data_IF_749367796095
#
_entry.id   IF_749367796095
#
_cell.length_a   1.000
_cell.length_b   1.000
_cell.length_c   1.000
_cell.angle_alpha   90.00
_cell.angle_beta   90.00
_cell.angle_gamma   90.00
#
_symmetry.space_group_name_H-M   'P 1'
#
loop_
_entity.id
_entity.type
_entity.pdbx_description
1 polymer ?
#
# COMPACT_ATOMS: atom_id res chain seq x y z
N UNK A 1 23.92 -15.88 1.54
CA UNK A 1 22.85 -14.93 0.96
C UNK A 1 21.90 -14.41 1.91
N UNK A 2 21.25 -14.92 2.74
CA UNK A 2 20.47 -15.71 3.64
C UNK A 2 20.81 -14.45 4.85
N UNK A 3 21.85 -14.47 5.24
CA UNK A 3 22.04 -13.42 6.51
C UNK A 3 22.28 -12.07 5.52
N UNK A 4 21.61 -11.66 4.11
CA UNK A 4 22.31 -10.39 4.03
C UNK A 4 20.56 -9.94 3.18
N UNK A 5 19.54 -10.82 3.32
CA UNK A 5 18.14 -10.57 3.17
C UNK A 5 17.18 -10.38 4.13
N UNK A 6 16.90 -9.56 4.22
CA UNK A 6 15.73 -9.19 5.90
C UNK A 6 14.46 -9.61 5.55
N UNK A 7 14.12 -9.30 4.24
CA UNK A 7 12.68 -9.55 3.91
C UNK A 7 12.60 -10.13 2.27
N UNK A 8 11.38 -10.39 1.95
CA UNK A 8 10.28 -10.38 0.62
C UNK A 8 9.91 -9.61 0.69
N UNK A 9 9.00 -9.03 -0.99
CA UNK A 9 8.52 -7.49 -1.19
C UNK A 9 7.36 -8.26 -2.21
N UNK A 10 5.82 -8.16 -2.05
CA UNK A 10 5.53 -7.85 -3.59
C UNK A 10 5.77 -6.54 -4.08
N UNK A 11 5.71 -6.33 -4.93
CA UNK A 11 5.43 -5.12 -5.82
C UNK A 11 4.61 -5.62 -7.31
N UNK A 12 4.90 -3.86 -8.19
CA UNK A 12 4.57 -3.99 -9.25
C UNK A 12 3.15 -3.85 -9.45
N UNK A 13 2.33 -3.96 -10.86
CA UNK A 13 0.82 -3.80 -10.90
C UNK A 13 0.07 -4.33 -9.99
N UNK A 14 -0.61 -4.01 -8.99
CA UNK A 14 -2.17 -4.89 -8.49
C UNK A 14 -3.08 -5.07 -9.49
N UNK A 15 -3.32 -4.28 -10.89
CA UNK A 15 -4.50 -4.65 -11.70
C UNK A 15 -4.42 -5.71 -11.98
N UNK A 16 -5.58 -6.72 -11.81
CA UNK A 16 -5.37 -8.47 -12.30
C UNK A 16 -5.00 -9.54 -11.55
N UNK A 17 -4.12 -9.01 -10.28
CA UNK A 17 -3.05 -9.64 -10.36
C UNK A 17 -3.50 -9.42 -8.09
N UNK A 18 -4.33 -9.98 -7.66
CA UNK A 18 -4.50 -10.06 -6.07
C UNK A 18 -3.36 -10.58 -4.99
N UNK A 19 -3.55 -10.36 -3.72
CA UNK A 19 -3.14 -10.85 -2.94
C UNK A 19 -2.51 -11.99 -2.83
N UNK A 20 -3.91 -12.55 -3.13
CA UNK A 20 -4.21 -13.88 -2.29
C UNK A 20 -3.15 -14.95 -3.93
N UNK A 21 -3.90 -14.48 -4.60
CA UNK A 21 -2.42 -15.35 -5.66
C UNK A 21 -1.54 -15.68 -5.59
N UNK A 22 -0.82 -14.76 -4.75
CA UNK A 22 0.67 -14.84 -4.05
C UNK A 22 0.54 -15.97 -2.65
N UNK A 23 -0.08 -16.00 -2.07
CA UNK A 23 -0.18 -16.56 -0.72
C UNK A 23 0.52 -17.87 -0.19
N UNK A 24 0.74 -18.63 -1.17
CA UNK A 24 1.93 -19.81 -1.39
C UNK A 24 3.00 -19.35 -1.21
N UNK A 25 3.42 -18.02 -1.85
CA UNK A 25 4.85 -17.69 -1.58
C UNK A 25 5.39 -16.57 -0.58
N UNK A 26 4.53 -16.50 0.36
CA UNK A 26 4.95 -15.80 1.22
C UNK A 26 4.65 -16.77 2.24
N UNK A 27 3.48 -17.44 2.59
CA UNK A 27 3.92 -19.08 3.08
C UNK A 27 5.04 -19.12 3.02
N UNK A 28 6.14 -19.37 1.99
CA UNK A 28 7.11 -20.37 1.79
C UNK A 28 8.26 -18.90 2.84
N UNK A 29 7.78 -17.55 2.41
CA UNK A 29 8.98 -16.85 3.15
C UNK A 29 9.03 -17.03 4.44
N UNK A 30 7.72 -17.08 4.98
CA UNK A 30 7.32 -17.58 6.81
C UNK A 30 8.00 -18.35 7.20
N UNK A 31 7.97 -19.29 6.72
CA UNK A 31 8.64 -21.00 7.10
C UNK A 31 10.10 -20.60 6.79
N UNK A 32 10.35 -19.68 6.17
CA UNK A 32 12.15 -19.44 6.16
C UNK A 32 12.51 -17.88 6.91
N UNK A 33 11.79 -17.45 7.74
CA UNK A 33 11.79 -16.64 8.81
C UNK A 33 11.86 -15.16 8.00
N UNK A 34 11.45 -15.51 7.11
CA UNK A 34 11.50 -13.38 6.40
C UNK A 34 10.77 -12.59 6.55
N UNK A 35 10.92 -11.47 6.68
CA UNK A 35 9.78 -10.51 6.96
C UNK A 35 9.27 -10.16 5.94
N UNK A 36 7.76 -9.59 5.67
CA UNK A 36 6.89 -10.17 4.50
C UNK A 36 6.38 -8.28 4.48
N UNK A 37 6.30 -7.74 2.89
CA UNK A 37 5.35 -6.71 2.79
C UNK A 37 4.94 -6.44 1.83
N UNK A 38 4.11 -5.88 1.07
CA UNK A 38 2.92 -5.76 -0.01
C UNK A 38 2.64 -4.64 -0.34
N UNK A 39 2.93 -4.07 -1.41
CA UNK A 39 1.80 -3.31 -2.30
C UNK A 39 0.27 -3.95 -2.44
N UNK A 40 -0.36 -3.35 -2.13
CA UNK A 40 -1.35 -2.97 -1.85
C UNK A 40 -2.70 -1.84 -1.53
N UNK A 41 -3.57 -1.66 -2.42
CA UNK A 41 -4.49 -0.22 -2.64
C UNK A 41 -3.99 0.60 -2.78
N UNK A 42 -2.48 0.69 -3.88
CA UNK A 42 -2.07 1.70 -4.52
C UNK A 42 -3.11 1.85 -5.71
N UNK A 43 -3.02 1.36 -6.94
CA UNK A 43 -3.86 0.75 -7.66
C UNK A 43 -5.38 -0.04 -7.04
N UNK A 44 -4.88 -1.10 -6.58
CA UNK A 44 -6.00 -1.95 -6.38
C UNK A 44 -6.82 -1.71 -5.27
N UNK A 45 -8.23 -2.14 -5.26
CA UNK A 45 -9.49 -1.60 -4.52
C UNK A 45 -9.35 -1.88 -3.02
N UNK A 46 -9.70 -1.83 -1.62
CA UNK A 46 -9.26 -1.92 -0.26
C UNK A 46 -9.67 -3.63 0.46
N UNK A 47 -10.13 -4.52 -0.66
CA UNK A 47 -10.17 -5.67 -0.66
C UNK A 47 -8.81 -6.02 -0.52
N UNK A 48 -7.77 -5.49 -1.55
CA UNK A 48 -6.23 -6.44 -1.83
C UNK A 48 -5.36 -5.76 -0.46
N UNK A 49 -5.66 -4.96 0.27
CA UNK A 49 -5.40 -4.56 1.72
C UNK A 49 -5.89 -5.36 2.44
N UNK A 50 -7.02 -6.10 2.47
CA UNK A 50 -7.52 -6.83 3.23
C UNK A 50 -6.74 -8.31 3.14
N UNK A 51 -6.70 -8.67 1.81
CA UNK A 51 -5.99 -10.18 1.09
C UNK A 51 -4.73 -10.30 1.57
N UNK A 52 -4.01 -9.08 1.45
CA UNK A 52 -2.37 -8.94 2.03
C UNK A 52 -2.29 -9.61 3.38
N UNK A 53 -2.99 -8.36 4.44
CA UNK A 53 -3.00 -9.19 5.50
C UNK A 53 -3.63 -10.26 6.47
N UNK A 54 -4.92 -10.99 5.56
CA UNK A 54 -5.73 -11.73 6.04
C UNK A 54 -5.36 -12.85 5.52
N UNK A 55 -4.66 -13.00 4.35
CA UNK A 55 -4.28 -14.12 3.56
C UNK A 55 -3.04 -14.47 3.51
N UNK A 56 -2.39 -13.20 2.95
CA UNK A 56 -0.83 -13.20 2.46
C UNK A 56 -0.11 -12.95 4.29
N UNK A 57 -0.74 -12.35 5.30
CA UNK A 57 -0.36 -12.46 6.27
C UNK A 57 1.04 -11.57 6.62
N UNK A 58 1.09 -10.81 6.02
CA UNK A 58 2.41 -9.49 5.58
C UNK A 58 2.38 -8.81 6.87
N UNK A 59 3.70 -8.22 7.60
CA UNK A 59 3.76 -7.53 8.60
C UNK A 59 3.65 -5.64 8.25
N UNK A 60 3.96 -5.60 6.78
CA UNK A 60 3.76 -4.06 6.42
C UNK A 60 3.20 -4.14 4.80
N UNK A 61 2.21 -3.27 5.12
CA UNK A 61 1.69 -3.10 3.73
C UNK A 61 2.39 -1.64 2.87
N UNK A 62 2.61 -1.53 1.73
CA UNK A 62 2.80 -0.81 1.00
C UNK A 62 2.25 0.42 0.07
N UNK A 63 2.25 1.57 0.23
CA UNK A 63 0.66 2.39 -0.41
C UNK A 63 -0.15 2.34 0.74
N UNK A 64 -1.00 1.62 0.83
CA UNK A 64 -2.45 1.58 1.36
C UNK A 64 -3.09 2.48 1.27
N UNK A 65 -3.69 3.47 -0.08
CA UNK A 65 -4.37 4.70 -0.54
C UNK A 65 -5.85 4.35 0.36
N UNK A 66 -6.13 2.85 -0.40
CA UNK A 66 -7.64 2.66 -0.57
C UNK A 66 -7.93 1.86 1.00
N UNK A 67 -6.89 1.91 1.70
CA UNK A 67 -7.47 0.99 2.73
C UNK A 67 -8.32 1.63 3.78
N UNK A 68 -8.81 2.83 3.70
CA UNK A 68 -9.94 3.27 4.63
C UNK A 68 -11.09 3.85 3.39
N UNK A 69 -11.31 3.08 2.74
CA UNK A 69 -12.25 3.02 2.25
C UNK A 69 -13.61 1.78 2.22
N UNK A 70 -12.55 0.81 3.06
CA UNK A 70 -13.51 -0.41 3.62
C UNK A 70 -14.88 0.17 4.33
N UNK A 71 -15.73 -0.90 4.25
CA UNK A 71 -16.96 -0.64 5.51
C UNK A 71 -16.50 -0.88 6.59
N UNK A 72 -15.71 -0.70 6.84
CA UNK A 72 -14.86 -0.95 8.71
C UNK A 72 -13.71 0.15 8.99
N UNK A 73 -13.30 1.14 7.79
CA UNK A 73 -12.77 2.01 7.87
C UNK A 73 -11.38 2.36 9.18
N UNK A 74 -11.78 1.43 10.04
CA UNK A 74 -10.56 1.81 11.84
C UNK A 74 -10.41 0.53 11.46
N UNK A 75 -10.52 -0.96 11.23
CA UNK A 75 -10.10 -1.92 11.86
C UNK A 75 -8.98 -2.75 10.58
N UNK A 76 -7.52 -3.14 11.37
CA UNK A 76 -6.72 -3.44 10.50
C UNK A 76 -6.96 -4.59 10.35
N UNK A 77 -7.12 -5.59 9.30
CA UNK A 77 -7.71 -6.87 8.74
C UNK A 77 -6.68 -7.88 9.76
N UNK A 78 -6.52 -9.29 10.20
CA UNK A 78 -5.48 -9.76 10.73
C UNK A 78 -5.79 -10.06 12.30
N UNK A 79 -7.14 -10.08 12.74
CA UNK A 79 -7.17 -10.71 14.45
C UNK A 79 -6.71 -9.87 15.12
N UNK A 80 -6.74 -8.61 15.17
CA UNK A 80 -6.21 -7.57 16.64
C UNK A 80 -4.57 -6.64 16.51
N UNK A 81 -3.89 -7.44 15.16
CA UNK A 81 -2.39 -6.76 15.01
C UNK A 81 -2.32 -5.26 14.41
N UNK A 82 -1.62 -4.64 14.40
CA UNK A 82 -1.43 -3.43 13.74
C UNK A 82 -0.17 -3.24 13.16
N UNK A 83 -0.62 -3.39 11.39
CA UNK A 83 -0.20 -3.49 10.60
C UNK A 83 0.19 -2.02 10.05
N UNK A 84 2.18 -1.82 9.97
CA UNK A 84 2.42 -0.66 9.71
C UNK A 84 2.01 -0.63 8.19
N UNK A 85 1.28 0.63 7.91
CA UNK A 85 1.43 1.41 6.52
C UNK A 85 2.86 2.33 5.86
N UNK A 86 3.58 1.98 4.84
CA UNK A 86 4.18 2.85 4.27
C UNK A 86 3.54 3.66 2.79
N UNK A 87 3.62 5.10 3.47
CA UNK A 87 2.35 5.91 2.60
C UNK A 87 3.78 6.85 1.69
N UNK A 88 4.07 6.49 0.31
CA UNK A 88 4.65 6.70 -0.85
C UNK A 88 3.69 8.41 -1.17
N UNK A 89 3.96 9.85 -0.66
CA UNK A 89 2.99 10.52 -1.09
C UNK A 89 3.30 11.45 -2.36
N UNK A 90 4.81 11.18 -2.55
CA UNK A 90 5.24 11.43 -4.41
C UNK A 90 4.19 10.82 -5.28
N UNK A 91 4.74 9.54 -5.34
CA UNK A 91 4.67 8.64 -6.10
C UNK A 91 3.07 8.77 -6.21
N UNK A 92 2.71 8.36 -4.96
CA UNK A 92 0.92 8.16 -5.00
C UNK A 92 0.05 9.37 -5.69
N UNK A 93 0.88 10.57 -6.03
CA UNK A 93 0.27 11.77 -6.62
C UNK A 93 1.14 11.89 -7.82
N UNK A 94 2.30 11.27 -8.00
CA UNK A 94 2.82 11.16 -9.52
C UNK A 94 1.60 9.79 -10.44
N UNK A 95 1.15 9.21 -9.95
CA UNK A 95 0.33 7.98 -10.35
C UNK A 95 -0.87 8.61 -10.77
N UNK A 96 -1.84 9.38 -9.31
CA UNK A 96 -3.12 10.21 -9.88
C UNK A 96 -2.67 11.45 -11.09
N UNK A 97 -1.62 11.87 -11.11
CA UNK A 97 -2.00 12.99 -12.37
C UNK A 97 -1.75 11.98 -13.61
N UNK A 98 -0.65 10.56 -13.57
CA UNK A 98 -0.68 9.67 -14.90
C UNK A 98 -2.20 9.40 -15.32
N UNK A 99 -3.23 8.82 -13.90
CA UNK A 99 -4.27 8.78 -14.35
C UNK A 99 -5.55 9.73 -14.64
N UNK A 100 -4.69 10.87 -15.07
CA UNK A 100 -5.86 11.96 -15.14
C UNK A 100 -6.43 13.09 -14.24
N UNK A 101 -5.72 12.97 -13.25
CA UNK A 101 -5.87 13.98 -12.07
C UNK A 101 -5.28 15.39 -12.80
N UNK A 102 -6.77 16.32 -12.97
CA UNK A 102 -6.66 17.67 -13.70
C UNK A 102 -6.10 18.49 -11.59
N UNK A 103 -5.05 19.28 -12.32
CA UNK A 103 -4.99 19.85 -10.99
C UNK A 103 -5.31 21.62 -11.17
N UNK A 104 -6.51 21.61 -10.76
CA UNK A 104 -6.67 23.21 -10.61
C UNK A 104 -5.91 23.80 -10.19
N UNK A 105 -5.40 25.22 -11.33
CA UNK A 105 -4.24 25.74 -11.09
C UNK A 105 -4.52 26.63 -10.25
N UNK A 106 -5.62 27.45 -10.20
CA UNK A 106 -5.76 28.24 -8.99
C UNK A 106 -6.21 27.72 -7.86
N UNK A 107 -6.78 26.54 -7.27
CA UNK A 107 -6.48 26.17 -5.99
C UNK A 107 -4.52 25.86 -6.25
N UNK A 108 -4.39 25.56 -6.45
CA UNK A 108 -2.65 25.02 -6.36
C UNK A 108 -2.06 26.43 -5.83
N UNK A 109 -2.40 27.38 -6.90
CA UNK A 109 -1.92 29.22 -6.95
C UNK A 109 -2.39 29.44 -5.58
N UNK A 110 -3.51 29.41 -5.13
CA UNK A 110 -3.72 30.00 -3.65
C UNK A 110 -3.48 29.52 -2.42
N UNK A 111 -2.70 28.11 -2.65
CA UNK A 111 -1.99 27.47 -1.81
C UNK A 111 -0.47 27.74 -1.58
N UNK A 112 0.38 28.28 -2.98
CA UNK A 112 1.51 28.35 -2.62
C UNK A 112 1.48 30.07 -2.68
N UNK A 113 0.16 31.14 -3.04
CA UNK A 113 0.70 32.38 -2.21
C UNK A 113 0.60 32.69 -1.05
N UNK A 114 -0.55 31.45 -0.54
CA UNK A 114 -0.79 31.27 1.02
C UNK A 114 0.87 31.18 1.97
N UNK A 115 1.40 30.53 1.71
CA UNK A 115 3.48 30.05 2.01
C UNK A 115 3.92 30.99 1.32
N UNK A 116 3.94 32.13 0.41
CA UNK A 116 5.04 32.94 -0.10
C UNK A 116 4.56 34.35 0.95
N UNK A 117 3.41 34.05 1.78
CA UNK A 117 3.17 35.29 2.21
C UNK A 117 3.22 35.07 4.26
N UNK A 118 4.15 33.99 4.34
CA UNK A 118 4.52 33.54 5.59
C UNK A 118 5.90 33.69 5.77
#
# INVERSE_FOLDING_TARGET
>A
MRNRILGVRLGSAERGNPPSKFARYFAAAHREGYRTTCHAGEEGPASYVREALDVCQVERIDHGYTAAEGADGRRCPGGGQRAEVLICAISGFQQRVAAGLELDADAFGAVLLTWAAV
#
